data_IF_821451628886
#
_entry.id   IF_821451628886
#
_cell.length_a   1.000
_cell.length_b   1.000
_cell.length_c   1.000
_cell.angle_alpha   90.00
_cell.angle_beta   90.00
_cell.angle_gamma   90.00
#
_symmetry.space_group_name_H-M   'P 1'
#
loop_
_entity.id
_entity.type
_entity.pdbx_description
1 polymer ?
#
# COMPACT_ATOMS: atom_id res chain seq x y z
N UNK A 1 7.99 22.34 9.69
CA UNK A 1 6.20 22.09 9.10
C UNK A 1 6.69 20.45 8.63
N UNK A 2 5.36 19.34 8.69
CA UNK A 2 5.75 18.36 8.28
C UNK A 2 4.57 18.14 6.92
N UNK A 3 5.21 17.58 6.06
CA UNK A 3 4.08 16.92 4.65
C UNK A 3 4.67 15.67 4.33
N UNK A 4 3.06 15.37 3.81
CA UNK A 4 2.55 13.64 3.81
C UNK A 4 1.55 13.18 3.09
N UNK A 5 1.69 12.46 2.20
CA UNK A 5 0.53 12.45 1.35
C UNK A 5 -0.62 11.85 1.95
N UNK A 6 -0.50 10.86 3.47
CA UNK A 6 -1.45 10.38 3.93
C UNK A 6 -0.97 10.46 5.07
N UNK A 7 -1.87 11.46 6.32
CA UNK A 7 -1.77 11.58 7.33
C UNK A 7 -2.09 11.07 8.68
N UNK A 8 -2.46 9.74 8.41
CA UNK A 8 -2.98 8.30 8.65
C UNK A 8 -1.97 8.02 9.50
N UNK A 9 -1.63 7.68 11.12
CA UNK A 9 -0.58 6.92 11.30
C UNK A 9 -0.29 5.12 11.28
N UNK A 10 -1.60 4.80 10.87
CA UNK A 10 -2.21 3.45 10.60
C UNK A 10 -1.67 2.79 9.52
N UNK A 11 -2.10 4.22 8.07
CA UNK A 11 -1.74 3.40 6.68
C UNK A 11 -0.01 3.79 6.77
N UNK A 12 0.31 5.17 7.09
CA UNK A 12 1.61 5.09 7.40
C UNK A 12 2.75 3.88 7.88
N UNK A 13 1.87 2.63 9.49
CA UNK A 13 2.51 2.40 9.90
C UNK A 13 2.66 0.71 8.60
N UNK A 14 1.41 0.41 8.18
CA UNK A 14 0.98 -0.46 7.33
C UNK A 14 2.08 -0.15 6.02
N UNK A 15 2.52 0.87 5.60
CA UNK A 15 3.04 0.85 4.16
C UNK A 15 4.76 0.22 5.08
N UNK A 16 5.48 0.58 6.34
CA UNK A 16 6.21 0.23 6.24
C UNK A 16 6.18 -1.35 6.29
N UNK A 17 5.54 -1.95 7.25
CA UNK A 17 5.51 -3.05 7.69
C UNK A 17 5.11 -4.12 6.57
N UNK A 18 4.23 -3.97 5.47
CA UNK A 18 3.74 -4.25 4.01
C UNK A 18 5.42 -4.40 3.18
N UNK A 19 6.32 -3.48 3.13
CA UNK A 19 7.65 -3.62 2.70
C UNK A 19 8.32 -4.98 3.10
N UNK A 20 8.51 -5.00 4.72
CA UNK A 20 8.91 -5.91 5.28
C UNK A 20 8.40 -7.43 5.27
N UNK A 21 7.25 -7.32 4.58
CA UNK A 21 6.54 -8.70 4.50
C UNK A 21 6.65 -9.01 3.46
N UNK A 22 6.48 -8.13 1.90
CA UNK A 22 6.77 -8.69 0.71
C UNK A 22 8.40 -8.88 0.63
N UNK A 23 9.33 -8.37 1.22
CA UNK A 23 11.14 -8.48 0.84
C UNK A 23 10.73 -10.02 1.71
N UNK A 24 10.12 -10.16 2.22
CA UNK A 24 10.47 -11.47 3.76
C UNK A 24 9.40 -12.91 2.95
N UNK A 25 8.20 -12.60 2.23
CA UNK A 25 7.94 -13.20 1.21
C UNK A 25 7.97 -14.21 0.44
N UNK A 26 8.49 -12.53 -0.58
CA UNK A 26 9.20 -13.32 -2.04
C UNK A 26 8.07 -13.46 -2.84
N UNK A 27 8.87 -14.15 -4.33
CA UNK A 27 7.93 -14.67 -5.44
C UNK A 27 6.93 -16.12 -4.77
N UNK A 28 7.25 -16.66 -3.50
CA UNK A 28 6.81 -17.60 -3.16
C UNK A 28 4.64 -17.79 -2.45
N UNK A 29 4.92 -16.04 -3.09
CA UNK A 29 3.06 -15.90 -2.52
C UNK A 29 3.08 -14.85 -3.52
N UNK A 30 1.43 -15.10 -3.95
CA UNK A 30 0.69 -13.98 -4.87
C UNK A 30 0.41 -12.72 -4.15
N UNK A 31 0.81 -11.41 -4.56
CA UNK A 31 0.27 -10.45 -3.88
C UNK A 31 -1.33 -10.31 -4.79
N UNK A 32 -2.22 -9.46 -3.49
CA UNK A 32 -3.24 -9.26 -3.67
C UNK A 32 -3.82 -8.00 -3.11
N UNK A 33 -3.96 -6.64 -3.54
CA UNK A 33 -4.62 -5.47 -2.57
C UNK A 33 -6.38 -5.73 -2.86
N UNK A 34 -6.68 -5.59 -1.63
CA UNK A 34 -8.25 -5.46 -2.05
C UNK A 34 -8.30 -3.70 -1.20
N UNK A 35 -9.12 -3.32 -1.68
CA UNK A 35 -10.07 -2.54 -0.64
C UNK A 35 -11.35 -1.96 -1.38
N UNK A 36 -12.10 -1.77 -0.17
CA UNK A 36 -13.44 -1.15 -0.27
C UNK A 36 -13.46 0.59 -0.31
N UNK A 37 -14.69 1.13 -0.66
CA UNK A 37 -14.46 2.55 -0.85
C UNK A 37 -16.39 3.02 -0.74
N UNK A 38 -16.59 4.19 -0.90
CA UNK A 38 -18.30 4.47 -0.61
C UNK A 38 -18.35 5.06 -2.03
N UNK A 39 -19.68 4.25 -2.49
CA UNK A 39 -20.05 4.49 -3.93
C UNK A 39 -20.25 6.01 -5.24
N UNK A 40 -18.95 6.82 -4.41
CA UNK A 40 -19.29 8.48 -5.18
C UNK A 40 -17.42 8.44 -5.42
N UNK A 41 -16.85 7.69 -4.88
CA UNK A 41 -15.37 7.56 -4.82
C UNK A 41 -15.02 7.41 -6.32
N UNK A 42 -14.53 8.33 -6.93
CA UNK A 42 -13.98 8.79 -8.40
C UNK A 42 -12.68 8.27 -8.94
N UNK A 43 -11.66 7.87 -7.81
CA UNK A 43 -10.41 7.14 -7.91
C UNK A 43 -10.41 6.06 -7.90
N UNK A 44 -9.96 4.83 -8.84
CA UNK A 44 -10.15 3.66 -8.54
C UNK A 44 -8.97 3.27 -9.22
N UNK A 45 -7.69 2.55 -8.62
CA UNK A 45 -7.80 2.17 -7.59
C UNK A 45 -7.43 3.25 -6.40
N UNK A 46 -7.71 3.34 -5.48
CA UNK A 46 -7.25 4.40 -4.08
C UNK A 46 -5.66 5.14 -4.28
N UNK A 47 -5.28 6.38 -3.77
CA UNK A 47 -4.18 6.53 -3.93
C UNK A 47 -3.63 5.91 -2.45
N UNK A 48 -4.05 5.37 -1.58
CA UNK A 48 -3.20 4.56 -0.67
C UNK A 48 -3.30 2.94 -1.15
N UNK A 49 -4.30 2.36 -1.71
CA UNK A 49 -3.88 1.08 -2.61
C UNK A 49 -2.66 0.98 -3.93
N UNK A 50 -2.90 1.81 -4.70
CA UNK A 50 -1.41 2.53 -5.75
C UNK A 50 -0.43 2.75 -4.76
N UNK A 51 -0.14 3.25 -3.80
CA UNK A 51 0.83 3.31 -2.77
C UNK A 51 1.30 1.81 -2.35
N UNK A 52 0.62 1.24 -2.07
CA UNK A 52 0.48 -0.40 -1.41
C UNK A 52 1.58 -1.02 -2.40
N UNK A 53 0.89 -1.04 -3.75
CA UNK A 53 1.08 -1.90 -4.51
C UNK A 53 2.62 -1.37 -5.10
N UNK A 54 2.98 0.05 -5.43
CA UNK A 54 4.14 0.40 -5.68
C UNK A 54 5.50 0.03 -4.30
N UNK A 55 4.97 0.22 -2.83
CA UNK A 55 5.86 -0.56 -2.02
C UNK A 55 6.05 -2.08 -2.24
N UNK A 56 4.88 -2.50 -2.63
CA UNK A 56 5.46 -4.05 -2.75
C UNK A 56 6.39 -4.42 -4.09
N UNK A 57 6.33 -3.72 -4.89
CA UNK A 57 6.96 -3.91 -6.49
C UNK A 57 8.57 -3.58 -6.08
N UNK A 58 8.47 -2.27 -5.84
CA UNK A 58 10.01 -1.89 -4.89
C UNK A 58 10.74 -2.91 -4.19
N UNK A 59 9.86 -3.81 -3.37
CA UNK A 59 10.08 -4.28 -2.37
C UNK A 59 10.63 -5.96 -3.11
N UNK A 60 10.11 -6.36 -3.92
CA UNK A 60 10.23 -7.81 -4.74
C UNK A 60 11.42 -7.60 -5.98
N UNK A 61 11.45 -6.50 -6.60
CA UNK A 61 12.52 -6.08 -7.58
C UNK A 61 11.71 -5.92 -8.84
#
# INVERSE_FOLDING_TARGET
LVFAPNMSVGVNVCFKVLKDIAATLGDEFDVEIVELHHNKKKDSPSGTAVKMGEIVADALG
#
